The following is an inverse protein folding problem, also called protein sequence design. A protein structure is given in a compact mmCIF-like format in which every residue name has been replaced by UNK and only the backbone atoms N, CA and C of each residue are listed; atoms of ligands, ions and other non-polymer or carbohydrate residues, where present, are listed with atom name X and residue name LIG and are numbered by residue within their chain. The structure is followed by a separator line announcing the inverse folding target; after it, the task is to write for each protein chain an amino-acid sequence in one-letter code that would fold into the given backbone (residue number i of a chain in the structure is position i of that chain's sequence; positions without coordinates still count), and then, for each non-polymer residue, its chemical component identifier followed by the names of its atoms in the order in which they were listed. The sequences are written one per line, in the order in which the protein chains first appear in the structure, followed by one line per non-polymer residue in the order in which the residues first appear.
data_IF_177971277892
#
_entry.id   IF_177971277892
#
_cell.length_a   1.000
_cell.length_b   1.000
_cell.length_c   1.000
_cell.angle_alpha   90.00
_cell.angle_beta   90.00
_cell.angle_gamma   90.00
#
_symmetry.space_group_name_H-M   'P 1'
#
loop_
_entity.id
_entity.type
_entity.pdbx_description
1 polymer ?
#
# COMPACT_ATOMS: atom_id res chain seq x y z
N UNK A 1 -14.07 -0.74 18.62
CA UNK A 1 -14.54 -0.63 17.13
C UNK A 1 -13.13 -1.91 16.24
N UNK A 2 -13.76 -2.89 15.29
CA UNK A 2 -12.95 -4.07 15.28
C UNK A 2 -11.95 -3.06 13.80
N UNK A 3 -10.55 -3.34 14.12
CA UNK A 3 -9.51 -2.63 13.27
C UNK A 3 -9.73 -2.48 11.69
N UNK A 4 -9.38 -1.60 10.74
CA UNK A 4 -9.53 -2.22 9.56
C UNK A 4 -7.98 -3.28 9.21
N UNK A 5 -8.03 -4.18 7.96
CA UNK A 5 -7.40 -4.84 8.12
C UNK A 5 -6.38 -3.73 7.00
N UNK A 6 -4.97 -3.77 6.56
CA UNK A 6 -3.99 -2.97 5.78
C UNK A 6 -3.26 -3.54 4.97
N UNK A 7 -2.60 -3.59 4.05
CA UNK A 7 -1.61 -3.80 2.96
C UNK A 7 -0.71 -2.53 3.31
N UNK A 8 0.28 -3.21 2.80
CA UNK A 8 1.65 -2.19 2.22
C UNK A 8 2.71 -3.02 1.42
N UNK A 9 2.36 -2.09 0.11
CA UNK A 9 2.96 -2.55 -0.90
C UNK A 9 3.89 -1.37 -1.27
N UNK A 10 5.60 -2.52 -1.77
CA UNK A 10 6.85 -1.70 -1.85
C UNK A 10 6.66 -1.89 0.35
N UNK A 11 7.14 -2.54 0.70
CA UNK A 11 6.96 -2.88 2.21
C UNK A 11 8.95 -2.77 2.40
N UNK A 12 9.47 -3.41 1.26
CA UNK A 12 10.73 -3.85 1.71
C UNK A 12 11.80 -2.54 1.59
N UNK A 13 11.48 -1.60 0.83
CA UNK A 13 11.99 0.38 0.58
C UNK A 13 11.66 0.55 1.99
N UNK A 14 12.17 1.65 2.65
CA UNK A 14 12.20 2.28 3.50
C UNK A 14 11.36 3.08 4.52
N UNK A 15 10.60 3.39 2.61
CA UNK A 15 9.51 4.14 3.11
C UNK A 15 8.60 2.94 4.00
N UNK A 16 8.19 1.78 2.70
CA UNK A 16 7.57 0.65 3.43
C UNK A 16 7.57 0.24 4.59
N UNK A 17 8.96 0.34 5.05
CA UNK A 17 9.30 0.22 6.34
C UNK A 17 8.65 0.65 7.57
N UNK A 18 8.83 1.93 7.04
CA UNK A 18 8.02 3.42 8.15
C UNK A 18 6.83 2.58 8.13
N UNK A 19 5.93 2.63 6.73
CA UNK A 19 4.37 2.23 7.36
C UNK A 19 4.31 1.11 8.10
N UNK A 20 5.26 -0.02 8.27
CA UNK A 20 4.74 -1.07 8.74
C UNK A 20 5.75 -0.96 10.08
N UNK A 21 5.98 0.34 10.51
CA UNK A 21 6.64 0.40 11.76
C UNK A 21 5.84 1.37 12.87
N UNK A 22 5.17 2.38 11.90
CA UNK A 22 3.76 3.12 12.02
C UNK A 22 2.09 2.44 13.13
N UNK A 23 2.31 1.07 11.82
CA UNK A 23 1.60 0.28 11.87
C UNK A 23 0.99 -0.62 13.21
N UNK A 24 2.30 -0.39 13.99
CA UNK A 24 2.38 -1.48 15.26
C UNK A 24 1.49 -0.40 16.31
N UNK A 25 0.74 -1.70 16.88
CA UNK A 25 -0.31 -0.95 17.43
C UNK A 25 -1.08 0.46 17.28
N UNK A 26 -1.44 0.00 16.10
CA UNK A 26 -1.97 1.32 15.33
C UNK A 26 -3.54 1.33 16.04
N UNK A 27 -4.13 2.37 16.27
CA UNK A 27 -5.50 2.36 16.94
C UNK A 27 -6.42 1.67 16.20
N UNK A 28 -6.49 2.21 15.08
CA UNK A 28 -7.98 2.42 14.06
C UNK A 28 -7.00 0.87 12.71
N UNK A 29 -6.04 0.52 12.74
CA UNK A 29 -5.65 -0.26 11.37
C UNK A 29 -5.04 -1.55 11.94
N UNK A 30 -4.85 -2.64 11.17
CA UNK A 30 -3.51 -3.62 11.43
C UNK A 30 -3.34 -4.14 10.19
N UNK A 31 -2.46 -3.94 10.27
CA UNK A 31 -1.26 -5.14 8.71
C UNK A 31 -1.51 -6.59 8.98
N UNK A 32 -1.46 -6.93 8.09
CA UNK A 32 -2.52 -8.07 7.57
C UNK A 32 -1.29 -8.86 6.78
N UNK A 33 -1.12 -7.72 5.55
CA UNK A 33 -0.32 -8.21 4.19
C UNK A 33 0.66 -7.60 3.71
N UNK A 34 1.51 -7.89 3.45
CA UNK A 34 3.09 -6.75 2.36
C UNK A 34 3.38 -7.58 1.39
N UNK A 35 3.57 -6.66 0.33
CA UNK A 35 4.28 -7.10 -1.15
C UNK A 35 5.24 -6.10 -1.71
N UNK A 36 5.91 -6.78 -1.85
CA UNK A 36 7.33 -6.14 -2.30
C UNK A 36 7.47 -6.37 -4.19
N UNK A 37 8.50 -6.21 -4.78
CA UNK A 37 9.01 -7.09 -5.91
C UNK A 37 8.84 -8.37 -5.99
N UNK A 38 8.75 -9.62 -7.21
CA UNK A 38 9.17 -10.56 -7.18
C UNK A 38 10.51 -11.84 -6.80
N UNK A 39 11.42 -10.79 -6.45
CA UNK A 39 12.66 -10.95 -5.91
C UNK A 39 12.55 -11.22 -4.37
N UNK A 40 11.82 -10.45 -3.77
CA UNK A 40 11.29 -10.28 -2.09
C UNK A 40 9.99 -11.59 -2.12
N UNK A 41 9.60 -11.73 -2.63
CA UNK A 41 8.27 -12.81 -2.75
C UNK A 41 8.61 -14.05 -2.40
N UNK A 42 7.48 -14.60 -1.34
CA UNK A 42 7.85 -15.85 -0.70
C UNK A 42 8.59 -15.98 0.36
N UNK A 43 9.57 -15.07 0.74
CA UNK A 43 10.20 -15.48 1.94
C UNK A 43 9.47 -14.32 2.80
N UNK A 44 9.59 -14.73 4.57
CA UNK A 44 9.46 -14.11 5.59
C UNK A 44 9.46 -12.42 5.40
N UNK A 45 9.07 -11.70 6.26
CA UNK A 45 9.24 -10.10 5.68
C UNK A 45 10.82 -9.67 6.63
N UNK A 46 10.90 -10.32 7.83
CA UNK A 46 12.42 -10.39 8.26
C UNK A 46 13.34 -10.76 7.24
N UNK A 47 13.12 -11.90 6.89
CA UNK A 47 14.23 -12.43 5.32
C UNK A 47 14.17 -11.22 4.56
N UNK A 48 13.36 -10.86 3.98
CA UNK A 48 13.53 -10.13 2.83
C UNK A 48 14.31 -8.64 3.56
N UNK A 49 14.21 -8.01 4.47
CA UNK A 49 14.53 -6.75 5.08
C UNK A 49 15.82 -6.90 5.74
N UNK A 50 15.99 -7.89 6.40
CA UNK A 50 17.29 -7.95 7.60
C UNK A 50 18.50 -7.32 7.04
N UNK A 51 18.49 -7.38 6.02
CA UNK A 51 20.20 -6.98 5.86
C UNK A 51 20.14 -5.10 5.14
N UNK A 52 19.04 -4.39 4.98
CA UNK A 52 18.65 -3.84 4.75
C UNK A 52 17.70 -3.21 5.36
N UNK A 53 17.55 -3.18 6.63
CA UNK A 53 16.72 -2.44 7.67
C UNK A 53 16.93 -1.46 7.46
N UNK A 54 16.56 0.10 7.51
CA UNK A 54 16.77 1.14 7.41
C UNK A 54 16.35 1.77 8.66
N UNK A 55 15.72 1.85 9.68
CA UNK A 55 15.10 2.86 10.45
C UNK A 55 16.27 2.11 11.63
N UNK A 56 15.87 3.20 12.69
CA UNK A 56 16.91 3.31 13.79
C UNK A 56 15.87 2.60 15.04
N UNK A 57 14.63 2.24 14.77
CA UNK A 57 13.69 1.14 15.90
C UNK A 57 13.23 0.03 15.36
N UNK A 58 13.72 -1.06 16.17
CA UNK A 58 13.46 -2.19 15.54
C UNK A 58 11.77 -2.89 14.53
N UNK A 59 12.33 -3.41 13.87
CA UNK A 59 11.20 -4.07 13.14
C UNK A 59 9.63 -5.03 14.18
N UNK A 60 8.74 -4.64 13.82
CA UNK A 60 7.48 -5.20 14.90
C UNK A 60 7.57 -6.45 14.49
N UNK A 61 7.88 -7.21 15.65
CA UNK A 61 7.74 -8.95 16.12
C UNK A 61 5.98 -8.99 15.22
N UNK A 62 5.09 -8.76 15.18
CA UNK A 62 3.78 -9.60 14.16
C UNK A 62 4.31 -9.00 12.43
N UNK A 63 5.37 -8.32 12.35
CA UNK A 63 5.21 -8.39 11.10
C UNK A 63 6.23 -9.39 10.55
N UNK A 64 7.43 -9.47 10.93
CA UNK A 64 8.60 -10.19 10.72
C UNK A 64 8.09 -11.75 10.07
N UNK A 65 7.53 -12.44 10.47
CA UNK A 65 6.83 -13.78 9.66
C UNK A 65 5.19 -13.63 8.79
N UNK A 66 5.21 -12.11 8.30
CA UNK A 66 4.27 -12.16 7.21
C UNK A 66 5.15 -12.80 6.11
N UNK A 67 4.57 -12.88 5.45
CA UNK A 67 4.91 -13.55 3.77
C UNK A 67 4.50 -12.94 2.60
N UNK A 68 6.14 -12.41 1.90
CA UNK A 68 6.00 -11.12 1.58
C UNK A 68 5.49 -11.85 0.33
N UNK A 69 4.48 -11.26 -0.26
CA UNK A 69 3.54 -11.27 -2.00
C UNK A 69 4.29 -10.45 -3.06
N UNK A 70 4.40 -10.97 -3.87
CA UNK A 70 4.49 -10.02 -5.27
C UNK A 70 3.69 -9.27 -5.64
N UNK A 71 4.02 -8.32 -5.38
CA UNK A 71 3.09 -6.79 -6.26
C UNK A 71 2.09 -7.16 -6.79
N UNK A 72 2.67 -7.17 -8.27
CA UNK A 72 1.84 -7.62 -9.57
C UNK A 72 0.74 -8.83 -9.75
N UNK A 73 1.96 -10.05 -9.31
CA UNK A 73 1.59 -11.38 -9.35
C UNK A 73 0.24 -12.16 -8.43
N UNK A 74 0.21 -11.57 -7.20
CA UNK A 74 -0.28 -11.64 -6.02
C UNK A 74 -1.48 -10.50 -5.88
N UNK A 75 -2.10 -9.35 -6.85
CA UNK A 75 -2.52 -8.83 -6.17
C UNK A 75 -3.56 -9.04 -5.98
N UNK A 76 -4.50 -9.69 -6.60
CA UNK A 76 -6.08 -10.43 -6.22
C UNK A 76 -6.41 -11.42 -5.03
N UNK A 77 -4.87 -11.97 -4.43
CA UNK A 77 -5.38 -11.95 -3.47
C UNK A 77 -4.67 -11.15 -2.41
N UNK A 78 -4.01 -10.38 -2.43
CA UNK A 78 -3.47 -8.72 -1.32
C UNK A 78 -4.56 -8.59 -1.32
N UNK A 79 -5.18 -7.78 -2.22
CA UNK A 79 -6.71 -6.73 -2.17
C UNK A 79 -7.71 -7.80 -1.62
N UNK A 80 -7.99 -9.45 -1.57
CA UNK A 80 -9.05 -9.84 -0.71
C UNK A 80 -8.47 -9.96 0.56
N UNK A 81 -7.43 -9.67 1.27
CA UNK A 81 -6.72 -9.97 2.67
C UNK A 81 -6.94 -8.39 2.95
N UNK A 82 -7.43 -7.55 2.48
CA UNK A 82 -7.28 -6.15 3.40
C UNK A 82 -8.46 -5.22 2.76
N UNK A 83 -8.62 -4.17 3.90
CA UNK A 83 -9.51 -3.27 3.41
C UNK A 83 -8.69 -2.21 1.89
N UNK A 84 -7.48 -1.83 2.76
CA UNK A 84 -7.01 -0.79 1.50
C UNK A 84 -5.24 -1.24 1.66
N UNK A 85 -4.71 -0.55 1.17
CA UNK A 85 -3.46 -0.58 0.83
C UNK A 85 -2.78 0.49 1.33
N UNK A 86 -1.25 0.66 1.50
CA UNK A 86 -0.57 2.06 1.55
C UNK A 86 0.67 1.34 0.40
N UNK A 87 0.76 2.17 -0.62
CA UNK A 87 1.78 2.16 -1.53
C UNK A 87 2.95 3.27 -1.61
N UNK A 88 4.17 2.67 -1.60
CA UNK A 88 5.78 2.94 -1.51
C UNK A 88 6.24 2.42 -2.07
N UNK A 89 5.99 2.21 -3.15
CA UNK A 89 7.04 1.38 -4.36
C UNK A 89 7.79 1.94 -4.99
N UNK A 90 9.31 1.45 -5.82
CA UNK A 90 10.27 2.24 -6.44
C UNK A 90 9.75 2.05 -7.65
N UNK A 91 9.47 2.12 -8.84
CA UNK A 91 9.15 1.74 -10.40
C UNK A 91 9.26 2.93 -11.06
N UNK A 92 9.38 2.85 -12.39
CA UNK A 92 8.85 3.71 -13.16
C UNK A 92 7.47 4.47 -13.42
N UNK A 93 7.15 5.58 -13.01
CA UNK A 93 5.82 6.28 -13.30
C UNK A 93 4.72 5.45 -13.76
N UNK A 94 4.89 5.06 -15.18
CA UNK A 94 4.02 4.61 -15.57
C UNK A 94 3.82 2.66 -15.04
N UNK A 95 4.68 2.13 -15.12
CA UNK A 95 4.56 1.07 -14.25
C UNK A 95 3.66 1.10 -12.66
N UNK A 96 4.19 2.58 -11.77
CA UNK A 96 3.25 2.91 -10.77
C UNK A 96 1.74 2.60 -10.91
N UNK A 97 1.56 3.65 -12.07
CA UNK A 97 0.22 3.79 -12.49
C UNK A 97 -0.46 2.50 -12.42
N UNK A 98 0.17 2.00 -14.04
CA UNK A 98 -1.02 0.44 -14.10
C UNK A 98 -0.81 -0.28 -13.12
N UNK A 99 0.10 -0.78 -11.51
CA UNK A 99 0.09 -1.44 -10.76
C UNK A 99 -1.02 -0.53 -9.82
N UNK A 100 -1.01 0.66 -9.52
CA UNK A 100 -1.99 1.52 -8.27
C UNK A 100 -3.58 0.73 -9.21
N UNK A 101 -3.30 1.10 -10.32
CA UNK A 101 -5.23 0.75 -11.48
C UNK A 101 -5.83 -0.37 -10.99
N UNK A 102 -4.89 -1.46 -11.22
CA UNK A 102 -4.88 -2.90 -10.79
C UNK A 102 -5.71 -3.21 -9.47
N UNK A 103 -5.00 -2.95 -8.18
CA UNK A 103 -5.41 -2.46 -7.14
C UNK A 103 -6.64 -1.91 -7.23
N UNK A 104 -6.99 -0.56 -7.79
CA UNK A 104 -8.42 0.21 -7.52
C UNK A 104 -9.17 -0.45 -8.62
N UNK A 105 -9.45 -1.75 -9.63
CA UNK A 105 -9.49 -2.60 -10.25
C UNK A 105 -10.23 -3.31 -9.78
N UNK A 106 -9.72 -3.81 -8.62
CA UNK A 106 -9.63 -5.12 -7.53
C UNK A 106 -10.60 -4.50 -6.66
N UNK A 107 -11.48 -3.03 -6.75
CA UNK A 107 -11.69 -2.63 -5.60
C UNK A 107 -11.12 -2.81 -4.08
N UNK A 108 -9.94 -2.30 -4.33
CA UNK A 108 -9.02 -2.60 -2.82
C UNK A 108 -8.63 -0.85 -3.38
N UNK A 109 -8.69 0.02 -2.59
CA UNK A 109 -8.36 1.39 -2.27
C UNK A 109 -6.86 1.64 -1.98
N UNK A 110 -6.33 2.38 -2.86
CA UNK A 110 -4.31 2.58 -2.31
C UNK A 110 -4.66 4.23 -1.92
N UNK A 111 -3.86 4.46 -1.17
CA UNK A 111 -3.60 5.20 -0.47
C UNK A 111 -2.00 5.01 -0.40
N UNK A 112 -1.46 6.37 -1.88
CA UNK A 112 0.14 6.39 -2.36
C UNK A 112 0.72 7.47 -1.75
N UNK A 113 2.10 6.67 -1.38
CA UNK A 113 3.30 8.03 -1.11
C UNK A 113 3.77 8.40 -2.08
N UNK A 114 3.58 7.31 -3.71
CA UNK A 114 4.16 7.90 -4.89
C UNK A 114 3.55 9.00 -5.84
N UNK A 115 4.39 9.56 -6.55
CA UNK A 115 4.42 10.74 -7.33
C UNK A 115 3.29 10.80 -8.86
N UNK A 116 3.23 9.43 -8.95
CA UNK A 116 2.93 8.82 -10.50
C UNK A 116 1.55 9.24 -11.14
N UNK A 117 0.35 9.30 -9.80
CA UNK A 117 -0.80 9.96 -10.09
C UNK A 117 -1.40 11.59 -9.37
N UNK A 118 -0.14 12.28 -9.30
CA UNK A 118 -0.11 13.09 -8.92
C UNK A 118 -0.65 14.46 -9.43
N UNK A 119 -0.75 14.31 -10.98
CA UNK A 119 -1.35 15.05 -12.25
C UNK A 119 -2.76 14.04 -12.80
N UNK A 120 -3.10 13.71 -12.01
CA UNK A 120 -3.90 12.94 -12.54
C UNK A 120 -5.24 13.44 -12.34
N UNK A 121 -6.02 14.02 -13.09
CA UNK A 121 -7.66 14.85 -12.83
C UNK A 121 -8.52 14.28 -11.69
N UNK A 122 -8.69 12.82 -11.69
CA UNK A 122 -9.68 12.03 -11.00
C UNK A 122 -8.79 11.09 -9.76
N UNK A 123 -8.09 11.61 -9.59
CA UNK A 123 -6.85 11.12 -8.56
C UNK A 123 -6.50 12.25 -7.37
N UNK A 124 -7.66 12.01 -6.14
CA UNK A 124 -6.85 13.24 -4.99
C UNK A 124 -6.05 13.19 -4.60
N UNK A 125 -5.24 14.56 -4.59
CA UNK A 125 -4.17 15.23 -3.63
C UNK A 125 -4.40 15.53 -2.42
N UNK A 126 -4.90 14.78 -1.13
CA UNK A 126 -5.47 15.38 -0.20
C UNK A 126 -3.85 15.72 0.52
N UNK A 127 -4.29 16.70 1.34
CA UNK A 127 -3.65 17.34 2.96
C UNK A 127 -5.19 17.33 3.90
N UNK A 128 -5.55 16.62 4.48
CA UNK A 128 -7.30 16.33 4.80
C UNK A 128 -7.18 17.65 5.78
N UNK A 129 -6.32 18.39 6.66
CA UNK A 129 -6.71 19.38 7.31
C UNK A 129 -6.56 20.84 6.37
N UNK A 130 -6.45 21.14 4.77
CA UNK A 130 -6.13 21.75 4.17
C UNK A 130 -7.43 21.75 3.12
N UNK A 131 -7.39 20.62 2.65
CA UNK A 131 -7.96 20.62 0.97
C UNK A 131 -9.06 19.17 0.87
N UNK A 132 -9.64 18.85 2.11
CA UNK A 132 -10.53 17.58 2.19
C UNK A 132 -11.53 17.21 1.14
N UNK A 133 -12.04 18.68 0.69
CA UNK A 133 -13.18 18.39 -0.62
C UNK A 133 -12.17 18.35 -2.07
N UNK A 134 -11.12 17.67 -1.86
CA UNK A 134 -10.67 17.30 -2.81
C UNK A 134 -10.61 15.45 -3.40
N UNK A 135 -11.67 15.62 -2.44
CA UNK A 135 -11.90 13.98 -1.80
C UNK A 135 -13.23 13.26 -3.31
N UNK A 136 -14.06 14.76 -2.72
CA UNK A 136 -14.77 14.67 -4.49
C UNK A 136 -14.93 13.85 -5.59
N UNK A 137 -13.21 14.07 -6.37
CA UNK A 137 -12.88 13.78 -7.38
C UNK A 137 -13.20 12.11 -7.55
N UNK A 138 -12.96 11.28 -6.25
CA UNK A 138 -13.18 9.73 -6.15
C UNK A 138 -14.22 9.54 -7.04
N UNK A 139 -15.72 10.27 -6.99
CA UNK A 139 -16.70 9.93 -7.85
C UNK A 139 -16.27 10.16 -9.37
N UNK A 140 -15.42 10.83 -10.04
CA UNK A 140 -14.92 10.45 -11.48
C UNK A 140 -13.88 9.50 -11.48
N UNK A 141 -13.45 9.00 -10.34
CA UNK A 141 -12.54 7.99 -10.86
C UNK A 141 -13.04 6.37 -10.57
N UNK A 142 -14.45 6.19 -9.99
CA UNK A 142 -14.99 5.52 -9.95
C UNK A 142 -15.78 5.52 -10.91
N UNK A 143 -16.30 6.04 -11.66
CA UNK A 143 -16.76 5.73 -13.14
C UNK A 143 -15.86 5.97 -14.43
N UNK A 144 -14.64 6.34 -13.71
CA UNK A 144 -13.68 6.06 -15.14
C UNK A 144 -13.27 4.44 -14.83
N UNK A 145 -12.79 3.90 -13.74
CA UNK A 145 -12.73 2.74 -13.74
C UNK A 145 -13.67 1.36 -13.38
N UNK A 146 -15.01 2.34 -13.00
CA UNK A 146 -16.00 0.75 -12.94
C UNK A 146 -16.16 0.50 -11.46
N UNK A 147 -15.11 0.71 -10.99
CA UNK A 147 -15.46 0.29 -9.14
C UNK A 147 -16.11 1.23 -8.52
N UNK A 148 -16.80 0.54 -7.35
CA UNK A 148 -17.64 1.12 -6.38
C UNK A 148 -17.07 1.91 -5.06
N UNK A 149 -15.64 1.22 -4.94
CA UNK A 149 -15.13 1.37 -3.55
C UNK A 149 -14.26 2.38 -3.88
#
# INVERSE_FOLDING_TARGET
MAKRTVGVIGATGMVGQRFVTLLENHPWFQLTAIAASARSAGKSYWEAVCDRWALDIPCPEAAKSLMVLDAEADAEKLAGMVDFCFCAVDMPKDAIRALEETYAKLECPIVSNNSAHRWTEDVPMVVPEINAEHLAVIEAQRKRLGTKR
#
